data_IF_951553209377
#
_entry.id   IF_951553209377
#
_cell.length_a   1.000
_cell.length_b   1.000
_cell.length_c   1.000
_cell.angle_alpha   90.00
_cell.angle_beta   90.00
_cell.angle_gamma   90.00
#
_symmetry.space_group_name_H-M   'P 1'
#
loop_
_entity.id
_entity.type
_entity.pdbx_description
1 polymer ?
#
# COMPACT_ATOMS: atom_id res chain seq x y z
N UNK A 1 -14.64 -8.50 24.39
CA UNK A 1 -14.11 -8.86 22.61
C UNK A 1 -14.13 -8.18 21.78
N UNK A 2 -12.96 -9.21 20.56
CA UNK A 2 -12.86 -7.88 19.80
C UNK A 2 -13.65 -7.85 18.72
N UNK A 3 -14.10 -6.55 18.44
CA UNK A 3 -15.32 -6.27 17.06
C UNK A 3 -14.53 -5.74 16.43
N UNK A 4 -15.14 -5.65 14.60
CA UNK A 4 -14.92 -4.90 13.86
C UNK A 4 -14.55 -3.23 13.71
N UNK A 5 -15.52 -2.54 14.90
CA UNK A 5 -16.21 -1.40 15.37
C UNK A 5 -14.63 -1.09 16.01
N UNK A 6 -14.40 -1.92 17.19
CA UNK A 6 -13.75 -1.45 18.17
C UNK A 6 -12.30 -1.00 17.50
N UNK A 7 -11.85 -2.24 16.40
CA UNK A 7 -10.36 -2.36 16.06
C UNK A 7 -10.16 -0.89 14.74
N UNK A 8 -11.42 -1.03 14.32
CA UNK A 8 -11.77 0.43 13.54
C UNK A 8 -11.23 1.47 13.88
N UNK A 9 -11.77 1.90 15.18
CA UNK A 9 -12.52 2.91 15.77
C UNK A 9 -11.02 2.85 16.28
N UNK A 10 -10.17 2.26 16.76
CA UNK A 10 -8.84 2.20 17.50
C UNK A 10 -7.59 2.57 16.54
N UNK A 11 -7.67 1.93 15.70
CA UNK A 11 -6.66 2.08 14.77
C UNK A 11 -7.18 3.62 13.82
N UNK A 12 -7.65 4.12 13.85
CA UNK A 12 -8.05 5.55 13.50
C UNK A 12 -7.90 6.68 15.25
N UNK A 13 -7.94 6.30 15.97
CA UNK A 13 -7.65 7.27 17.59
C UNK A 13 -5.92 7.12 17.51
N UNK A 14 -5.10 6.05 16.81
CA UNK A 14 -3.93 6.07 16.49
C UNK A 14 -3.18 6.46 16.07
N UNK A 15 -4.12 7.15 14.70
CA UNK A 15 -4.02 8.05 13.41
C UNK A 15 -3.42 7.33 12.01
N UNK A 16 -4.45 6.25 11.72
CA UNK A 16 -4.48 6.10 11.13
C UNK A 16 -5.87 6.97 10.04
N UNK A 17 -5.74 6.80 9.23
CA UNK A 17 -6.69 7.63 7.93
C UNK A 17 -7.78 6.91 7.11
N UNK A 18 -7.23 5.77 7.10
CA UNK A 18 -8.08 4.64 6.78
C UNK A 18 -8.12 3.36 7.38
N UNK A 19 -8.70 2.54 7.31
CA UNK A 19 -8.75 1.19 8.02
C UNK A 19 -9.76 0.22 7.29
N UNK A 20 -9.78 -0.74 6.46
CA UNK A 20 -10.59 -2.22 6.15
C UNK A 20 -10.13 -2.91 6.35
N UNK A 21 -11.01 -4.14 6.31
CA UNK A 21 -10.98 -6.15 6.70
C UNK A 21 -10.92 -6.38 5.76
N UNK A 22 -10.23 -7.21 5.04
CA UNK A 22 -10.05 -8.15 3.89
C UNK A 22 -10.69 -9.82 4.82
N UNK A 23 -11.15 -10.79 4.19
CA UNK A 23 -11.55 -12.09 4.14
C UNK A 23 -10.29 -12.76 3.04
N UNK A 24 -9.40 -13.23 4.12
CA UNK A 24 -8.56 -14.02 3.62
C UNK A 24 -8.56 -14.99 2.15
N UNK A 25 -9.41 -15.68 2.18
CA UNK A 25 -10.60 -16.99 1.90
C UNK A 25 -10.87 -16.08 0.69
N UNK A 26 -11.31 -14.96 0.68
CA UNK A 26 -11.56 -14.44 -1.00
C UNK A 26 -10.10 -13.74 -1.43
N UNK A 27 -9.07 -13.51 -0.78
CA UNK A 27 -8.11 -13.20 -2.13
C UNK A 27 -7.17 -14.51 -2.51
N UNK A 28 -7.26 -14.27 -3.76
CA UNK A 28 -6.40 -15.15 -4.53
C UNK A 28 -5.30 -15.33 -4.19
N UNK A 29 -4.61 -16.24 -4.51
CA UNK A 29 -3.04 -16.57 -4.15
C UNK A 29 -2.30 -15.59 -4.50
N UNK A 30 -1.62 -15.09 -3.51
CA UNK A 30 -0.62 -14.09 -3.15
C UNK A 30 0.32 -14.56 -2.79
N UNK A 31 1.68 -14.69 -3.73
CA UNK A 31 2.74 -14.66 -3.41
C UNK A 31 3.26 -13.77 -1.67
N UNK A 32 3.64 -14.88 -0.59
CA UNK A 32 4.23 -14.52 0.32
C UNK A 32 5.68 -15.31 0.87
N UNK A 33 6.03 -14.31 1.66
CA UNK A 33 7.40 -14.50 1.97
C UNK A 33 7.54 -14.97 3.55
N UNK A 34 8.16 -15.69 4.21
CA UNK A 34 7.57 -17.28 3.74
C UNK A 34 6.67 -17.16 3.08
N UNK A 35 6.80 -18.44 2.18
CA UNK A 35 5.60 -19.10 1.58
C UNK A 35 4.41 -19.56 2.53
N UNK A 36 3.49 -19.44 2.54
CA UNK A 36 2.33 -20.00 3.21
C UNK A 36 2.23 -19.17 4.93
N UNK A 37 2.73 -17.86 4.66
CA UNK A 37 2.47 -16.90 5.70
C UNK A 37 1.41 -16.81 6.39
N UNK A 38 0.17 -16.17 5.23
CA UNK A 38 -1.19 -16.54 5.59
C UNK A 38 -1.74 -17.48 6.10
N UNK A 39 -1.78 -18.71 5.90
CA UNK A 39 -2.64 -19.86 5.97
C UNK A 39 -2.98 -19.78 7.72
N UNK A 40 -2.27 -19.62 8.42
CA UNK A 40 -3.20 -19.16 9.57
C UNK A 40 -3.71 -18.14 10.30
N UNK A 41 -4.32 -17.81 9.62
CA UNK A 41 -4.91 -16.62 9.56
C UNK A 41 -6.12 -16.39 8.69
N UNK A 42 -7.33 -15.58 8.99
CA UNK A 42 -8.43 -15.83 8.60
C UNK A 42 -9.09 -14.16 7.85
N UNK A 43 -8.45 -13.24 8.30
CA UNK A 43 -8.54 -11.69 8.04
C UNK A 43 -7.49 -11.30 7.59
N UNK A 44 -6.93 -10.04 6.79
CA UNK A 44 -6.40 -9.15 7.21
C UNK A 44 -7.02 -7.73 7.80
N UNK A 45 -6.55 -6.94 8.52
CA UNK A 45 -6.85 -5.34 9.08
C UNK A 45 -6.04 -4.88 7.78
N UNK A 46 -5.67 -4.01 7.56
CA UNK A 46 -5.00 -2.95 6.42
C UNK A 46 -5.63 -1.85 6.69
N UNK A 47 -4.20 -0.87 7.01
CA UNK A 47 -4.75 0.61 7.49
C UNK A 47 -3.64 1.41 6.44
N UNK A 48 -4.07 2.56 6.62
CA UNK A 48 -3.17 3.71 5.57
C UNK A 48 -3.25 4.82 6.28
N UNK A 49 -2.25 5.41 6.10
CA UNK A 49 -1.77 6.96 6.56
C UNK A 49 -1.55 7.74 5.27
N UNK A 50 -2.16 8.86 5.12
CA UNK A 50 -2.03 9.70 3.62
C UNK A 50 -0.53 10.67 4.00
N UNK A 51 -0.16 10.95 3.42
CA UNK A 51 0.75 12.15 3.19
C UNK A 51 0.22 13.36 2.49
N UNK A 52 0.15 13.98 2.58
CA UNK A 52 -0.15 15.54 2.37
C UNK A 52 0.01 15.70 0.97
N UNK A 53 -1.13 16.29 0.15
CA UNK A 53 -1.01 16.58 -1.00
C UNK A 53 0.25 17.80 -1.57
N UNK A 54 0.67 18.11 -0.75
CA UNK A 54 1.62 19.69 -0.81
C UNK A 54 2.80 19.11 -0.36
N UNK A 55 3.18 17.80 -0.24
CA UNK A 55 4.59 17.53 -0.57
C UNK A 55 4.79 16.99 -1.54
N UNK A 56 3.31 16.30 -2.36
CA UNK A 56 3.38 15.89 -4.11
C UNK A 56 3.40 17.15 -4.92
N UNK A 57 3.12 17.65 -4.61
CA UNK A 57 3.06 19.41 -5.34
C UNK A 57 4.54 19.38 -5.63
N UNK A 58 5.62 19.52 -4.60
CA UNK A 58 6.65 19.87 -4.77
C UNK A 58 7.58 18.67 -6.06
N UNK A 59 6.92 17.64 -6.29
CA UNK A 59 7.37 15.90 -6.96
C UNK A 59 6.88 16.70 -8.40
N UNK A 60 7.69 17.06 -9.61
CA UNK A 60 7.71 17.11 -10.94
C UNK A 60 7.96 15.60 -11.57
N UNK A 61 9.30 15.36 -11.68
CA UNK A 61 10.11 14.55 -12.72
C UNK A 61 10.50 13.42 -11.56
N UNK A 62 10.91 13.64 -10.39
CA UNK A 62 12.15 13.25 -9.02
C UNK A 62 11.51 13.27 -7.99
N UNK A 63 12.23 12.12 -7.07
CA UNK A 63 11.34 12.28 -5.34
C UNK A 63 12.15 13.75 -4.61
N UNK A 64 11.43 13.99 -3.62
CA UNK A 64 12.54 15.16 -3.29
C UNK A 64 12.76 14.91 -1.77
N UNK A 65 13.84 15.65 -1.26
CA UNK A 65 13.70 15.32 0.49
C UNK A 65 12.64 15.53 1.59
N UNK A 66 11.86 16.30 1.07
CA UNK A 66 10.97 16.34 1.65
C UNK A 66 9.79 14.87 1.67
N UNK A 67 9.61 14.70 0.57
CA UNK A 67 8.84 12.98 0.10
C UNK A 67 9.53 12.25 0.63
N UNK A 68 10.97 12.37 1.01
CA UNK A 68 11.78 11.23 1.35
C UNK A 68 11.23 11.10 3.16
N UNK A 69 11.22 12.27 3.91
CA UNK A 69 11.25 12.33 5.44
C UNK A 69 9.73 12.20 6.02
N UNK A 70 8.41 12.39 4.69
CA UNK A 70 6.90 12.02 4.81
C UNK A 70 6.92 10.46 4.83
N UNK A 71 7.63 10.09 3.58
CA UNK A 71 7.63 8.23 3.13
C UNK A 71 8.18 7.80 4.79
N UNK A 72 9.29 7.91 5.46
CA UNK A 72 9.64 7.38 6.33
C UNK A 72 9.43 7.54 7.79
N UNK A 73 8.67 8.78 7.77
CA UNK A 73 8.13 9.42 8.83
C UNK A 73 6.61 8.10 8.94
N UNK A 74 5.58 8.30 8.19
CA UNK A 74 4.28 7.62 7.91
C UNK A 74 4.66 6.24 8.09
N UNK A 75 5.91 5.72 7.61
CA UNK A 75 6.00 4.22 8.01
C UNK A 75 6.28 3.70 9.64
N UNK A 76 7.14 4.43 10.00
CA UNK A 76 7.21 4.70 11.52
C UNK A 76 5.89 4.38 11.92
N UNK A 77 4.81 5.38 11.84
CA UNK A 77 3.74 5.60 12.40
C UNK A 77 2.71 4.26 12.17
N UNK A 78 2.77 3.74 11.29
CA UNK A 78 2.31 2.50 10.51
C UNK A 78 2.74 1.40 11.11
N UNK A 79 3.59 1.02 11.10
CA UNK A 79 4.55 0.11 11.92
C UNK A 79 3.91 0.27 13.53
N UNK A 80 3.90 1.45 14.11
CA UNK A 80 3.53 1.83 15.67
C UNK A 80 1.94 1.29 16.04
N UNK A 81 0.98 1.68 15.33
CA UNK A 81 0.01 1.12 14.76
C UNK A 81 -0.39 0.11 14.63
N UNK A 82 0.05 -0.87 13.72
CA UNK A 82 0.41 -1.85 13.57
C UNK A 82 0.52 -2.78 14.74
N UNK A 83 1.83 -2.51 15.48
CA UNK A 83 2.10 -2.74 16.40
C UNK A 83 1.21 -2.77 17.94
N UNK A 84 0.47 -1.98 17.93
CA UNK A 84 -0.92 -1.58 19.58
C UNK A 84 -2.22 -2.21 18.79
N UNK A 85 -2.36 -2.31 17.75
CA UNK A 85 -3.59 -2.98 17.04
C UNK A 85 -3.15 -4.87 17.91
N UNK A 86 -2.03 -5.42 17.10
CA UNK A 86 -1.27 -6.42 17.16
C UNK A 86 -1.78 -6.63 18.94
N UNK A 87 -0.92 -6.23 19.50
CA UNK A 87 -1.20 -6.09 21.16
C UNK A 87 -2.66 -6.50 21.40
N UNK A 88 -3.31 -5.91 21.38
CA UNK A 88 -4.91 -5.45 21.23
C UNK A 88 -5.43 -6.71 21.32
N UNK A 89 -5.33 -7.37 19.96
CA UNK A 89 -6.01 -8.47 19.38
C UNK A 89 -5.01 -10.08 19.97
N UNK A 90 -3.60 -9.61 20.75
CA UNK A 90 -3.43 -11.34 21.06
C UNK A 90 -3.80 -10.78 22.77
N UNK A 91 -3.91 -9.91 22.93
CA UNK A 91 -4.95 -9.73 24.73
C UNK A 91 -6.15 -10.22 24.94
N UNK A 92 -6.32 -10.17 23.55
CA UNK A 92 -8.29 -10.61 23.20
C UNK A 92 -8.28 -12.33 23.51
N UNK A 93 -7.14 -12.97 23.23
CA UNK A 93 -6.87 -14.61 22.77
C UNK A 93 -6.79 -14.78 21.41
N UNK A 94 -6.36 -13.85 20.74
CA UNK A 94 -6.51 -14.41 18.86
C UNK A 94 -5.01 -14.23 18.86
N UNK A 95 -4.82 -14.83 17.37
CA UNK A 95 -3.38 -14.55 17.03
C UNK A 95 -3.10 -13.58 15.88
N UNK A 96 -2.30 -12.89 15.91
CA UNK A 96 -2.09 -11.79 15.10
C UNK A 96 -1.16 -11.16 14.72
N UNK A 97 -0.34 -10.95 13.61
CA UNK A 97 0.87 -10.81 12.75
C UNK A 97 0.92 -9.42 12.43
N UNK A 98 1.86 -8.43 12.63
CA UNK A 98 1.89 -7.05 12.08
C UNK A 98 3.01 -7.24 10.78
N UNK A 99 2.45 -6.71 9.92
CA UNK A 99 3.78 -6.99 8.44
C UNK A 99 4.33 -5.66 8.64
N UNK A 100 5.27 -5.17 8.63
CA UNK A 100 6.01 -3.95 7.95
C UNK A 100 5.58 -3.37 7.19
N UNK A 101 5.35 -1.86 6.69
CA UNK A 101 4.52 -1.02 6.18
C UNK A 101 5.87 -1.19 5.10
N UNK A 102 7.25 -0.88 5.36
CA UNK A 102 8.31 -1.15 4.04
C UNK A 102 9.11 -1.59 4.67
N UNK A 103 9.24 -3.33 3.61
CA UNK A 103 10.23 -3.82 4.19
C UNK A 103 10.45 -4.47 2.40
N UNK A 104 11.81 -4.59 2.01
CA UNK A 104 11.95 -5.55 1.00
C UNK A 104 12.76 -6.89 1.49
N UNK A 105 12.32 -8.26 1.49
CA UNK A 105 12.80 -9.53 2.47
C UNK A 105 13.71 -9.98 1.40
N UNK A 106 12.64 -10.17 -0.12
CA UNK A 106 13.45 -10.94 -1.41
C UNK A 106 14.16 -9.67 -2.19
N UNK A 107 15.19 -9.81 -1.95
CA UNK A 107 16.35 -8.64 -3.27
C UNK A 107 16.11 -8.36 -4.32
N UNK A 108 16.21 -10.27 -4.95
CA UNK A 108 16.12 -10.79 -6.10
C UNK A 108 14.58 -10.44 -7.30
N UNK A 109 13.23 -10.79 -6.14
CA UNK A 109 12.09 -10.44 -6.48
C UNK A 109 11.94 -8.90 -6.01
N UNK A 110 12.25 -8.15 -5.21
CA UNK A 110 11.81 -6.79 -4.72
C UNK A 110 10.63 -6.93 -4.22
N UNK A 111 10.50 -8.20 -3.62
CA UNK A 111 9.37 -8.48 -2.79
C UNK A 111 9.32 -8.11 -0.92
N UNK A 112 8.08 -7.29 -0.47
CA UNK A 112 8.20 -7.47 1.24
C UNK A 112 7.57 -9.25 1.46
N UNK A 113 7.25 -8.99 2.69
CA UNK A 113 6.15 -10.53 3.12
C UNK A 113 4.71 -10.54 2.22
N UNK A 114 4.52 -9.39 1.92
CA UNK A 114 3.20 -9.76 1.36
C UNK A 114 2.82 -8.10 0.60
N UNK A 115 2.00 -8.11 -0.49
CA UNK A 115 1.32 -7.21 -1.16
C UNK A 115 0.54 -6.58 -0.21
N UNK A 116 0.99 -5.24 0.57
CA UNK A 116 -0.34 -4.24 1.62
C UNK A 116 -1.03 -3.74 0.03
N UNK A 117 -0.41 -3.28 -0.78
CA UNK A 117 -1.58 -3.12 -2.10
C UNK A 117 -3.08 -3.91 -2.49
N UNK A 118 -2.50 -5.32 -2.82
CA UNK A 118 -3.65 -5.99 -2.99
C UNK A 118 -4.29 -6.71 -1.72
N UNK A 119 -3.59 -6.42 -0.27
CA UNK A 119 -4.43 -6.82 1.08
C UNK A 119 -5.62 -5.54 1.08
N UNK A 120 -4.98 -4.18 0.86
CA UNK A 120 -6.16 -2.70 0.71
C UNK A 120 -7.01 -2.86 0.05
N UNK A 121 -6.59 -3.56 -1.48
CA UNK A 121 -7.85 -3.83 -2.20
C UNK A 121 -8.62 -4.58 -1.76
N UNK A 122 -8.49 -5.58 -1.21
CA UNK A 122 -9.19 -7.02 -0.77
C UNK A 122 -10.25 -6.51 0.19
N UNK A 123 -9.86 -5.13 1.15
CA UNK A 123 -10.11 -4.66 2.55
C UNK A 123 -10.74 -3.56 2.17
N UNK A 124 -11.16 -3.08 0.99
CA UNK A 124 -11.94 -1.75 0.35
C UNK A 124 -11.62 -0.50 0.43
N UNK A 125 -10.67 -0.72 1.04
CA UNK A 125 -9.72 1.03 0.75
C UNK A 125 -9.28 1.68 -0.52
N UNK A 126 -9.69 0.84 -1.29
CA UNK A 126 -9.63 1.32 -3.28
C UNK A 126 -9.26 0.06 -4.01
N UNK A 127 -8.96 1.36 -5.17
CA UNK A 127 -8.50 -0.56 -6.19
C UNK A 127 -7.65 -0.13 -6.42
N UNK A 128 -7.25 -1.09 -7.68
CA UNK A 128 -5.97 -1.19 -7.95
C UNK A 128 -5.56 -0.26 -9.33
N UNK A 129 -4.76 0.79 -8.90
CA UNK A 129 -4.69 1.61 -9.89
C UNK A 129 -3.39 1.17 -11.41
N UNK A 130 -3.35 1.59 -12.20
CA UNK A 130 -2.48 1.70 -13.52
C UNK A 130 -1.00 1.66 -13.27
N UNK A 131 -1.12 2.57 -12.15
CA UNK A 131 0.33 2.78 -12.29
C UNK A 131 0.94 1.17 -10.86
N UNK A 132 -0.02 0.08 -10.56
CA UNK A 132 0.12 -0.56 -9.39
C UNK A 132 0.06 -0.44 -8.45
N UNK A 133 -0.17 0.88 -8.34
CA UNK A 133 -1.08 1.49 -6.37
C UNK A 133 -2.28 1.21 -6.32
N UNK A 134 -2.26 0.85 -5.01
CA UNK A 134 -3.75 1.41 -4.52
C UNK A 134 -4.16 2.90 -4.59
N UNK A 135 -5.63 2.91 -5.29
CA UNK A 135 -6.12 4.29 -5.05
C UNK A 135 -7.16 4.33 -4.50
N UNK A 136 -7.26 5.24 -3.37
CA UNK A 136 -8.39 5.46 -2.64
C UNK A 136 -8.99 6.31 -3.34
N UNK A 137 -10.52 6.51 -3.25
CA UNK A 137 -11.60 7.57 -3.10
C UNK A 137 -11.02 8.86 -2.61
N UNK A 138 -10.66 8.86 -1.24
CA UNK A 138 -10.14 10.45 -0.76
C UNK A 138 -9.16 10.91 -0.74
N UNK A 139 -8.22 9.89 -0.54
CA UNK A 139 -6.63 10.36 -0.86
C UNK A 139 -6.08 9.95 -2.28
N UNK A 140 -6.41 9.73 -3.00
CA UNK A 140 -6.44 8.73 -4.30
C UNK A 140 -4.77 7.31 -3.95
N UNK A 141 -3.59 7.67 -4.52
CA UNK A 141 -2.54 7.14 -4.22
C UNK A 141 -1.70 7.53 -3.03
N UNK A 142 -1.96 8.71 -2.71
CA UNK A 142 -1.22 9.56 -1.69
C UNK A 142 -1.28 8.87 -0.29
N UNK A 143 -1.44 7.67 -0.20
CA UNK A 143 -1.18 6.91 1.39
C UNK A 143 -0.05 6.04 1.01
N UNK A 144 0.44 5.69 2.57
CA UNK A 144 1.35 4.48 3.07
C UNK A 144 0.32 3.41 3.78
N UNK A 145 0.66 1.89 3.56
CA UNK A 145 0.20 1.04 4.08
C UNK A 145 0.66 0.20 5.00
N UNK A 146 -0.12 -0.23 5.63
CA UNK A 146 0.56 -1.59 6.23
C UNK A 146 -0.80 -2.35 6.54
N UNK A 147 -0.25 -3.93 7.12
CA UNK A 147 -1.37 -4.91 6.86
C UNK A 147 -1.01 -5.83 8.19
N UNK A 148 -2.08 -6.56 9.16
CA UNK A 148 -2.05 -6.75 10.27
C UNK A 148 -2.59 -8.43 10.16
N UNK A 149 -2.39 -9.46 9.52
CA UNK A 149 -3.20 -10.58 10.24
C UNK A 149 -3.56 -11.12 10.83
N UNK A 150 -4.35 -11.78 11.28
CA UNK A 150 -5.15 -12.48 12.04
C UNK A 150 -6.56 -13.43 12.44
N UNK A 151 -6.65 -14.11 13.03
CA UNK A 151 -7.78 -15.26 13.03
C UNK A 151 -8.94 -14.59 13.95
N UNK A 152 -8.99 -13.32 14.30
CA UNK A 152 -10.00 -12.97 15.02
C UNK A 152 -10.92 -12.74 13.97
N UNK A 153 -12.46 -13.38 14.67
CA UNK A 153 -13.63 -13.01 13.62
C UNK A 153 -14.35 -11.62 13.41
N UNK A 154 -13.44 -10.78 12.17
CA UNK A 154 -14.28 -9.81 11.93
C UNK A 154 -14.82 -9.91 10.72
N UNK A 155 -15.61 -8.54 10.64
CA UNK A 155 -16.63 -8.37 9.39
C UNK A 155 -15.87 -7.94 8.35
N UNK A 156 -15.93 -8.49 6.83
CA UNK A 156 -14.84 -7.50 5.77
C UNK A 156 -15.95 -6.64 5.15
N UNK A 157 -15.05 -6.01 5.08
CA UNK A 157 -15.66 -4.72 4.13
C UNK A 157 -15.76 -5.28 2.59
N UNK A 158 -16.49 -4.17 1.73
CA UNK A 158 -16.80 -4.66 0.62
C UNK A 158 -15.79 -3.70 -0.62
N UNK A 159 -15.31 -4.73 -1.41
CA UNK A 159 -14.41 -4.43 -2.45
C UNK A 159 -15.27 -3.50 -3.30
N UNK A 160 -13.99 -2.67 -3.73
CA UNK A 160 -14.51 -1.52 -4.65
C UNK A 160 -13.77 -1.80 -6.01
N UNK A 161 -14.63 -1.03 -7.17
CA UNK A 161 -14.23 -1.62 -8.46
C UNK A 161 -13.47 0.02 -8.97
N UNK A 162 -12.83 -0.89 -10.06
CA UNK A 162 -11.75 0.04 -10.62
C UNK A 162 -12.70 1.36 -11.17
N UNK A 163 -11.88 2.66 -10.99
CA UNK A 163 -12.05 3.92 -11.23
C UNK A 163 -10.96 4.49 -12.36
N UNK A 164 -10.15 4.28 -12.45
CA UNK A 164 -9.19 4.66 -13.67
C UNK A 164 -9.64 5.07 -14.96
N UNK A 165 -10.71 4.37 -15.36
CA UNK A 165 -11.20 4.76 -17.01
C UNK A 165 -10.10 4.94 -17.99
N UNK A 166 -10.31 5.79 -18.71
CA UNK A 166 -9.74 6.28 -20.00
C UNK A 166 -8.22 7.24 -19.48
N UNK A 167 -8.12 7.42 -18.04
CA UNK A 167 -6.88 8.55 -17.47
C UNK A 167 -5.54 7.72 -17.94
N UNK A 168 -4.39 8.04 -18.40
CA UNK A 168 -3.02 7.89 -18.32
C UNK A 168 -2.32 8.69 -17.92
N UNK A 169 -2.66 9.72 -17.04
CA UNK A 169 -1.95 10.84 -16.11
C UNK A 169 -0.44 10.22 -15.66
N UNK A 170 -0.12 8.90 -15.00
CA UNK A 170 0.52 8.36 -14.30
C UNK A 170 1.54 7.42 -15.68
N UNK A 171 1.12 7.30 -16.07
CA UNK A 171 1.27 6.41 -18.03
C UNK A 171 2.35 7.32 -18.43
N UNK A 172 1.92 8.58 -18.57
CA UNK A 172 2.55 9.82 -19.57
C UNK A 172 3.81 10.28 -18.57
N UNK A 173 3.68 10.72 -16.82
CA UNK A 173 4.49 11.13 -16.42
C UNK A 173 5.36 10.35 -15.75
N UNK A 174 5.50 8.78 -16.03
CA UNK A 174 6.27 7.59 -15.33
C UNK A 174 7.84 8.22 -16.38
N UNK A 175 8.60 8.43 -15.40
CA UNK A 175 10.35 8.54 -15.79
C UNK A 175 10.88 7.69 -16.05
N UNK A 176 10.66 6.49 -16.00
CA UNK A 176 11.08 5.13 -16.45
C UNK A 176 10.27 4.51 -17.45
N UNK A 177 9.30 5.41 -18.02
CA UNK A 177 8.54 4.83 -19.15
C UNK A 177 7.80 3.62 -18.81
N UNK A 178 7.43 3.05 -17.51
CA UNK A 178 7.30 1.54 -17.06
C UNK A 178 6.23 1.07 -17.14
N UNK A 179 5.11 2.37 -16.78
CA UNK A 179 3.20 1.95 -16.75
C UNK A 179 2.66 1.67 -18.12
N UNK A 180 2.04 0.56 -17.88
CA UNK A 180 1.85 0.12 -19.64
C UNK A 180 0.21 0.91 -19.80
N UNK A 181 -0.60 1.05 -18.72
CA UNK A 181 -1.38 1.91 -19.13
C UNK A 181 -2.69 1.24 -19.06
N UNK A 182 -2.72 -0.64 -18.59
CA UNK A 182 -3.85 -1.32 -18.34
C UNK A 182 -4.91 -1.14 -17.23
N UNK A 183 -5.72 -2.03 -17.34
CA UNK A 183 -6.89 -1.66 -16.24
C UNK A 183 -7.04 -3.31 -15.87
N UNK A 184 -7.08 -3.01 -13.95
CA UNK A 184 -7.97 -4.22 -13.78
C UNK A 184 -8.92 -3.97 -12.75
N UNK A 185 -9.85 -5.10 -12.88
CA UNK A 185 -10.61 -5.42 -11.71
C UNK A 185 -10.25 -5.94 -10.21
N UNK A 186 -9.33 -6.31 -10.57
CA UNK A 186 -8.44 -7.58 -9.71
C UNK A 186 -6.91 -7.11 -9.93
N UNK A 187 -6.15 -7.83 -8.74
CA UNK A 187 -4.79 -7.16 -8.96
C UNK A 187 -4.34 -8.00 -10.19
N UNK A 188 -3.43 -7.79 -10.60
CA UNK A 188 -2.53 -8.40 -11.89
C UNK A 188 -2.14 -9.57 -10.99
N UNK A 189 -1.68 -10.90 -12.19
CA UNK A 189 -0.97 -11.47 -11.72
C UNK A 189 0.30 -11.95 -11.27
N UNK A 190 0.93 -11.02 -12.33
CA UNK A 190 2.32 -10.56 -12.16
C UNK A 190 2.51 -8.74 -12.11
N UNK A 191 3.74 -8.66 -12.01
CA UNK A 191 4.01 -7.00 -12.23
C UNK A 191 4.20 -6.87 -13.39
N UNK A 192 4.50 -7.60 -14.23
CA UNK A 192 4.66 -7.33 -15.94
C UNK A 192 3.68 -7.29 -16.28
N UNK A 193 2.58 -7.89 -16.08
CA UNK A 193 1.06 -7.51 -16.62
C UNK A 193 1.07 -6.03 -16.62
N UNK A 194 1.38 -4.84 -15.68
CA UNK A 194 0.55 -3.45 -15.37
C UNK A 194 2.10 -3.00 -15.54
N UNK A 195 3.52 -3.07 -15.50
CA UNK A 195 4.40 -2.53 -15.75
C UNK A 195 5.48 -3.24 -16.55
N UNK A 196 6.41 -2.63 -16.73
CA UNK A 196 7.76 -2.98 -17.24
C UNK A 196 8.73 -2.64 -15.86
N UNK A 197 8.68 -3.82 -15.11
CA UNK A 197 8.95 -3.55 -13.49
C UNK A 197 10.85 -3.22 -13.28
N UNK A 198 11.33 -4.31 -14.22
CA UNK A 198 12.99 -3.60 -14.31
C UNK A 198 13.22 -2.61 -14.36
N UNK A 199 12.41 -1.79 -15.44
CA UNK A 199 12.76 -0.21 -15.94
C UNK A 199 12.73 1.00 -14.22
N UNK A 200 11.28 0.42 -13.86
CA UNK A 200 11.00 1.29 -12.69
C UNK A 200 11.84 0.88 -11.71
N UNK A 201 12.43 -0.53 -11.86
CA UNK A 201 13.24 -0.74 -10.35
C UNK A 201 14.63 -0.29 -10.47
N UNK A 202 14.92 -0.29 -11.77
CA UNK A 202 16.38 0.50 -12.61
C UNK A 202 16.44 1.83 -12.01
N UNK A 203 15.21 2.67 -12.34
CA UNK A 203 15.20 4.21 -12.26
C UNK A 203 15.60 4.30 -10.69
N UNK A 204 14.53 3.70 -9.73
CA UNK A 204 14.54 3.91 -8.77
C UNK A 204 16.16 3.73 -7.67
N UNK A 205 16.82 2.49 -8.22
CA UNK A 205 17.94 2.28 -7.51
C UNK A 205 19.16 2.52 -8.18
N UNK A 206 19.14 2.87 -9.33
CA UNK A 206 20.57 3.17 -10.03
C UNK A 206 20.23 4.92 -10.25
N UNK A 207 19.37 5.57 -10.59
CA UNK A 207 19.32 6.85 -10.45
C UNK A 207 19.59 7.60 -8.73
N UNK A 208 17.75 7.45 -8.32
CA UNK A 208 17.61 8.22 -7.29
C UNK A 208 18.12 7.44 -5.88
N UNK A 209 18.12 6.74 -6.22
CA UNK A 209 19.09 5.74 -4.45
C UNK A 209 20.16 6.08 -4.67
N UNK A 210 21.07 6.82 -5.68
CA UNK A 210 22.14 7.22 -5.69
C UNK A 210 22.47 8.35 -5.15
N UNK A 211 21.58 8.87 -5.54
CA UNK A 211 21.40 10.91 -5.34
C UNK A 211 22.03 10.97 -3.80
N UNK A 212 22.98 11.69 -2.95
CA UNK A 212 23.01 11.90 -1.84
C UNK A 212 21.78 12.22 -0.98
N UNK A 213 21.03 12.99 -1.45
CA UNK A 213 19.73 13.79 -0.67
C UNK A 213 18.42 12.69 -0.57
N UNK A 214 18.68 11.62 -1.38
CA UNK A 214 17.34 11.07 -1.41
C UNK A 214 18.00 9.32 -0.47
N UNK A 215 18.73 8.84 -1.33
CA UNK A 215 19.54 7.85 -0.38
C UNK A 215 18.79 6.48 -0.60
N UNK A 216 17.15 6.32 -1.20
CA UNK A 216 16.57 5.14 -1.05
C UNK A 216 15.84 5.49 -2.19
N UNK A 217 15.62 3.92 -2.44
CA UNK A 217 14.46 3.90 -3.88
C UNK A 217 13.38 4.05 -3.99
N UNK A 218 12.87 5.72 -3.69
CA UNK A 218 11.24 6.08 -3.94
C UNK A 218 11.45 7.23 -5.04
N UNK A 219 10.31 7.56 -5.75
CA UNK A 219 9.91 8.15 -6.75
C UNK A 219 8.89 9.15 -6.32
N UNK A 220 7.90 8.76 -6.39
CA UNK A 220 6.45 9.47 -5.88
C UNK A 220 5.78 10.00 -7.46
N UNK A 221 6.28 10.45 -8.29
CA UNK A 221 5.71 10.50 -9.54
C UNK A 221 4.72 10.57 -9.89
N UNK A 222 4.31 9.06 -10.43
CA UNK A 222 2.81 8.69 -10.80
C UNK A 222 2.10 8.63 -9.44
N UNK A 223 2.17 9.07 -7.97
CA UNK A 223 1.64 9.64 -7.10
C UNK A 223 1.19 11.29 -7.25
N UNK A 224 1.99 11.68 -7.48
CA UNK A 224 1.76 13.47 -7.64
C UNK A 224 0.79 13.69 -8.66
N UNK A 225 1.16 12.74 -9.96
CA UNK A 225 0.02 13.53 -11.36
C UNK A 225 -1.41 12.82 -11.01
N UNK A 226 -1.75 11.72 -10.28
CA UNK A 226 -2.87 11.07 -10.25
C UNK A 226 -4.03 12.31 -9.53
N UNK A 227 -5.13 12.41 -10.42
CA UNK A 227 -6.09 13.46 -10.63
C UNK A 227 -6.77 12.81 -9.23
N UNK A 228 -7.20 11.83 -8.96
CA UNK A 228 -7.44 11.14 -7.52
C UNK A 228 -7.01 12.00 -6.30
N UNK A 229 -7.95 12.41 -5.00
CA UNK A 229 -7.37 12.55 -3.81
C UNK A 229 -6.64 14.16 -4.27
N UNK A 230 -6.67 14.89 -5.07
CA UNK A 230 -6.28 16.42 -4.93
C UNK A 230 -7.01 17.10 -4.66
N UNK A 231 -7.01 18.35 -3.57
CA UNK A 231 -8.38 19.03 -3.19
C UNK A 231 -8.56 19.58 -4.28
N UNK A 232 -9.97 20.05 -4.33
CA UNK A 232 -10.83 20.39 -5.31
C UNK A 232 -10.44 21.95 -4.86
#
# INVERSE_FOLDING_TARGET
MVSTLEIKRKAIELGADLVGIADLRSVDELPTVPQGLMEPYTHAIVIAVAISPDVFEQITNEPTPLYLHHYLSVNMLLDDINLRLQRQIIGAGFRALAIPASQVVDKINWMGHLSHKAMAKAAGLGWQGKSLLLVTPKYGPRVRLATLLTNAPLEPDPVLSNRCGTCKECQNACPAAAIKGGSWEDHPKTREEALHFSRCVEKVNEDFAKRPEIGKPICGVCISVCPWGKPK
#
